data_IF_609161678554
#
_entry.id   IF_609161678554
#
_cell.length_a   1.000
_cell.length_b   1.000
_cell.length_c   1.000
_cell.angle_alpha   90.00
_cell.angle_beta   90.00
_cell.angle_gamma   90.00
#
_symmetry.space_group_name_H-M   'P 1'
#
loop_
_entity.id
_entity.type
_entity.pdbx_description
1 polymer ?
#
# COMPACT_ATOMS: atom_id res chain seq x y z
N UNK A 1 -22.39 -30.86 5.36
CA UNK A 1 -21.15 -31.40 5.88
C UNK A 1 -20.91 -30.34 7.50
N UNK A 2 -20.67 -31.77 8.25
CA UNK A 2 -20.36 -30.34 9.47
C UNK A 2 -19.19 -29.78 9.22
N UNK A 3 -18.80 -28.61 10.14
CA UNK A 3 -17.21 -27.73 9.89
C UNK A 3 -16.59 -28.14 10.33
N UNK A 4 -16.66 -29.51 10.84
CA UNK A 4 -15.46 -30.09 11.92
C UNK A 4 -14.42 -30.35 10.67
N UNK A 5 -15.00 -30.89 9.42
CA UNK A 5 -14.13 -31.64 8.80
C UNK A 5 -12.68 -30.66 7.69
N UNK A 6 -12.59 -29.65 8.60
CA UNK A 6 -11.73 -28.90 7.60
C UNK A 6 -10.48 -29.20 7.43
N UNK A 7 -9.59 -29.22 6.34
CA UNK A 7 -8.30 -29.49 6.40
C UNK A 7 -7.54 -28.27 7.32
N UNK A 8 -6.48 -28.81 8.07
CA UNK A 8 -5.72 -28.21 9.02
C UNK A 8 -4.81 -26.93 8.02
N UNK A 9 -5.44 -25.93 8.17
CA UNK A 9 -4.21 -24.94 7.49
C UNK A 9 -2.96 -24.44 7.99
N UNK A 10 -2.11 -24.83 6.36
CA UNK A 10 -0.54 -25.00 6.42
C UNK A 10 -0.48 -23.54 7.80
N UNK A 11 0.87 -23.67 8.46
CA UNK A 11 1.39 -22.78 8.98
C UNK A 11 1.66 -21.70 8.28
N UNK A 12 2.33 -21.58 7.44
CA UNK A 12 2.60 -20.77 6.18
C UNK A 12 1.61 -19.91 5.42
N UNK A 13 0.31 -20.73 5.16
CA UNK A 13 -1.03 -19.60 4.69
C UNK A 13 -1.48 -19.25 6.01
N UNK A 14 -1.29 -19.56 7.51
CA UNK A 14 -2.10 -18.62 8.56
C UNK A 14 -1.45 -17.65 8.52
N UNK A 15 0.19 -17.44 8.90
CA UNK A 15 1.19 -16.39 9.12
C UNK A 15 0.89 -15.69 8.00
N UNK A 16 0.88 -15.69 6.56
CA UNK A 16 0.68 -14.80 5.77
C UNK A 16 -0.51 -14.09 5.34
N UNK A 17 -1.53 -14.92 6.42
CA UNK A 17 -3.22 -13.95 6.10
C UNK A 17 -3.00 -13.48 7.08
N UNK A 18 -2.62 -13.89 8.68
CA UNK A 18 -2.43 -12.93 9.75
C UNK A 18 -1.71 -11.45 9.40
N UNK A 19 -0.79 -11.62 8.94
CA UNK A 19 0.09 -10.16 8.43
C UNK A 19 -0.67 -9.29 7.59
N UNK A 20 -1.43 -10.16 6.46
CA UNK A 20 -2.14 -9.31 5.53
C UNK A 20 -3.28 -8.69 6.21
N UNK A 21 -4.14 -9.13 7.42
CA UNK A 21 -5.00 -8.92 7.71
C UNK A 21 -5.08 -7.44 8.44
N UNK A 22 -4.05 -7.88 9.39
CA UNK A 22 -3.69 -6.28 10.43
C UNK A 22 -3.21 -5.72 9.46
N UNK A 23 -2.18 -5.89 8.49
CA UNK A 23 -1.25 -4.69 7.57
C UNK A 23 -2.86 -3.94 6.78
N UNK A 24 -3.23 -4.33 6.60
CA UNK A 24 -4.38 -4.00 5.20
C UNK A 24 -5.50 -3.29 6.39
N UNK A 25 -5.63 -3.57 7.42
CA UNK A 25 -6.16 -2.78 8.48
C UNK A 25 -5.70 -1.91 8.71
N UNK A 26 -4.19 -1.50 9.24
CA UNK A 26 -3.55 -0.29 9.74
C UNK A 26 -3.15 -0.14 8.47
N UNK A 27 -3.27 -0.24 7.39
CA UNK A 27 -3.26 0.78 6.04
C UNK A 27 -4.23 1.71 5.98
N UNK A 28 -5.67 1.17 6.15
CA UNK A 28 -7.32 1.31 6.06
C UNK A 28 -7.61 2.24 6.90
N UNK A 29 -6.80 2.28 8.34
CA UNK A 29 -6.79 3.40 9.09
C UNK A 29 -6.50 5.27 9.01
N UNK A 30 -5.12 4.61 8.58
CA UNK A 30 -3.96 5.61 8.14
C UNK A 30 -4.68 6.10 6.83
N UNK A 31 -4.77 5.65 6.14
CA UNK A 31 -6.00 6.08 4.80
C UNK A 31 -7.27 7.00 5.16
N UNK A 32 -7.89 6.67 6.10
CA UNK A 32 -9.03 7.46 6.52
C UNK A 32 -8.59 8.75 7.80
N UNK A 33 -7.51 8.42 8.18
CA UNK A 33 -6.90 9.75 9.25
C UNK A 33 -6.09 10.69 7.79
N UNK A 34 -5.89 10.22 7.10
CA UNK A 34 -5.16 11.19 5.92
C UNK A 34 -5.98 12.15 5.57
N UNK A 35 -7.23 12.08 5.22
CA UNK A 35 -7.86 12.88 4.42
C UNK A 35 -8.35 13.41 5.27
N UNK A 36 -8.98 13.11 6.16
CA UNK A 36 -9.35 14.38 7.58
C UNK A 36 -8.13 15.36 7.90
N UNK A 37 -7.41 15.07 8.56
CA UNK A 37 -6.16 15.90 8.26
C UNK A 37 -6.18 16.50 7.05
N UNK A 38 -6.06 15.99 5.75
CA UNK A 38 -6.00 17.14 4.61
C UNK A 38 -6.71 17.95 4.41
N UNK A 39 -8.17 17.98 4.79
CA UNK A 39 -9.45 18.55 4.91
C UNK A 39 -9.17 19.90 6.52
N UNK A 40 -8.90 19.58 7.81
CA UNK A 40 -8.78 20.35 8.56
C UNK A 40 -7.56 21.46 8.89
N UNK A 41 -6.65 20.67 8.00
CA UNK A 41 -5.28 21.74 7.60
C UNK A 41 -5.22 21.95 6.08
N UNK A 42 -5.89 22.55 5.38
CA UNK A 42 -5.95 23.36 3.91
C UNK A 42 -4.48 23.49 3.23
N UNK A 43 -3.61 24.33 4.47
CA UNK A 43 -2.34 24.65 4.07
C UNK A 43 -1.16 23.96 4.23
N UNK A 44 -1.68 22.33 5.09
CA UNK A 44 -0.61 21.41 5.05
C UNK A 44 -0.67 20.66 4.04
N UNK A 45 -0.89 20.63 2.51
CA UNK A 45 -0.78 19.57 2.26
C UNK A 45 0.25 20.07 0.43
N UNK A 46 0.26 18.88 -0.08
CA UNK A 46 0.77 18.94 -1.39
C UNK A 46 0.16 19.87 -2.54
N UNK A 47 -1.19 19.25 -2.48
CA UNK A 47 -1.97 19.74 -3.34
C UNK A 47 -3.15 19.67 -2.37
N UNK A 48 -3.92 21.41 -3.04
CA UNK A 48 -4.90 21.82 -1.79
C UNK A 48 -5.93 21.23 -1.97
N UNK A 49 -7.18 20.73 -1.17
CA UNK A 49 -7.92 19.46 -1.30
C UNK A 49 -9.44 20.39 -2.02
N UNK A 50 -9.31 21.18 -1.73
CA UNK A 50 -10.97 22.08 -2.38
C UNK A 50 -10.48 22.43 -3.60
N UNK A 51 -9.38 22.84 -4.02
CA UNK A 51 -9.16 22.64 -5.54
C UNK A 51 -8.92 21.43 -6.30
N UNK A 52 -8.30 20.26 -5.93
CA UNK A 52 -8.33 18.95 -6.02
C UNK A 52 -9.50 18.41 -6.49
N UNK A 53 -10.52 18.42 -5.36
CA UNK A 53 -11.91 17.99 -5.51
C UNK A 53 -12.72 18.57 -6.88
N UNK A 54 -12.42 19.82 -6.65
CA UNK A 54 -13.29 20.87 -7.58
C UNK A 54 -12.92 20.57 -9.18
N UNK A 55 -11.33 20.24 -9.24
CA UNK A 55 -10.79 20.32 -10.82
C UNK A 55 -11.07 18.25 -11.03
N UNK A 56 -11.19 17.48 -10.18
CA UNK A 56 -11.25 15.97 -10.39
C UNK A 56 -13.43 16.30 -10.84
N UNK A 57 -13.91 17.08 -10.22
CA UNK A 57 -15.48 17.03 -10.57
C UNK A 57 -15.58 17.36 -11.67
N UNK A 58 -14.74 18.50 -12.30
CA UNK A 58 -14.41 19.38 -13.55
C UNK A 58 -14.64 18.37 -14.98
N UNK A 59 -13.49 17.05 -14.30
CA UNK A 59 -13.25 15.94 -14.97
C UNK A 59 -11.95 16.43 -16.23
N UNK A 60 -10.89 17.28 -15.61
CA UNK A 60 -10.01 17.50 -16.11
C UNK A 60 -8.76 16.68 -15.84
N UNK A 61 -8.22 16.53 -16.79
CA UNK A 61 -7.01 15.40 -17.04
C UNK A 61 -5.71 15.64 -15.79
N UNK A 62 -5.59 14.17 -15.38
CA UNK A 62 -4.70 14.10 -14.38
C UNK A 62 -3.12 15.05 -14.41
N UNK A 63 -2.93 15.02 -15.80
CA UNK A 63 -1.64 16.16 -15.89
C UNK A 63 -1.85 17.39 -15.52
N UNK A 64 -3.02 18.09 -16.09
CA UNK A 64 -3.57 19.46 -15.97
C UNK A 64 -3.64 19.21 -14.68
N UNK A 65 -4.34 18.61 -13.51
CA UNK A 65 -4.74 18.50 -12.18
C UNK A 65 -3.10 18.66 -11.31
N UNK A 66 -2.55 18.04 -12.14
CA UNK A 66 -0.99 18.14 -10.98
C UNK A 66 -0.24 19.77 -11.08
N UNK A 67 -0.27 20.15 -12.74
CA UNK A 67 0.18 21.75 -12.96
C UNK A 67 -0.68 22.71 -12.14
N UNK A 68 -2.07 22.27 -11.99
CA UNK A 68 -2.77 23.82 -11.86
C UNK A 68 -2.78 23.54 -10.06
N UNK A 69 -2.94 22.73 -9.39
CA UNK A 69 -3.20 22.45 -8.21
C UNK A 69 -1.52 21.69 -6.86
N UNK A 70 -0.65 21.82 -7.99
CA UNK A 70 0.87 21.21 -7.37
C UNK A 70 1.59 21.62 -7.68
N UNK A 71 1.52 22.92 -8.56
CA UNK A 71 2.87 23.36 -9.40
C UNK A 71 3.59 22.59 -10.39
N UNK A 72 3.10 21.52 -10.56
CA UNK A 72 3.99 20.18 -10.84
C UNK A 72 3.65 19.20 -10.35
N UNK A 73 3.88 17.67 -10.90
CA UNK A 73 3.59 16.19 -10.57
C UNK A 73 4.88 16.31 -9.04
N UNK A 74 4.49 15.99 -7.74
CA UNK A 74 5.87 16.11 -6.73
C UNK A 74 6.20 14.45 -6.79
N UNK A 75 6.39 13.78 -7.58
CA UNK A 75 6.50 12.72 -7.81
C UNK A 75 5.95 11.41 -6.71
N UNK A 76 6.49 10.18 -7.06
CA UNK A 76 5.82 8.95 -6.48
C UNK A 76 5.87 8.90 -4.86
N UNK A 77 7.05 9.30 -4.46
CA UNK A 77 7.44 9.14 -2.98
C UNK A 77 7.40 10.13 -2.04
N UNK A 78 6.70 11.23 -3.14
CA UNK A 78 6.65 12.94 -2.23
C UNK A 78 5.99 12.66 -0.35
N UNK A 79 5.31 11.28 -0.25
CA UNK A 79 5.44 10.88 1.34
C UNK A 79 6.96 11.04 2.23
N UNK A 80 7.93 10.88 1.43
CA UNK A 80 8.64 10.78 2.42
C UNK A 80 9.30 11.55 2.97
N UNK A 81 9.28 13.07 2.17
CA UNK A 81 9.83 13.94 2.46
C UNK A 81 8.70 15.27 3.18
N UNK A 82 6.89 14.95 2.85
CA UNK A 82 5.94 15.76 3.61
C UNK A 82 5.05 14.32 4.38
N UNK A 83 5.40 13.77 5.16
CA UNK A 83 5.02 12.73 6.09
C UNK A 83 3.91 13.56 6.74
N UNK A 84 4.08 14.46 7.24
CA UNK A 84 3.29 15.59 7.79
C UNK A 84 1.75 16.16 7.42
N UNK A 85 1.61 16.09 6.39
CA UNK A 85 0.96 16.80 5.28
C UNK A 85 -0.12 15.49 5.00
N UNK A 86 -1.58 16.13 4.99
CA UNK A 86 -2.65 15.51 5.03
C UNK A 86 -2.68 14.66 4.02
N UNK A 87 -2.04 15.03 2.63
CA UNK A 87 -1.98 13.88 1.56
C UNK A 87 -0.73 12.94 1.16
N UNK A 88 0.23 13.82 1.82
CA UNK A 88 1.07 12.91 1.75
C UNK A 88 1.30 11.42 3.38
N UNK A 89 0.81 11.41 4.31
CA UNK A 89 0.40 10.88 5.59
C UNK A 89 -0.72 9.55 4.56
N UNK A 90 -1.45 10.16 3.87
CA UNK A 90 -2.23 9.20 3.24
C UNK A 90 -2.04 8.58 1.90
N UNK A 91 -0.87 9.24 1.10
CA UNK A 91 -0.19 8.06 0.12
C UNK A 91 1.07 7.48 0.93
N UNK A 92 1.59 7.51 2.36
CA UNK A 92 1.83 6.51 2.78
C UNK A 92 1.24 5.51 3.45
N UNK A 93 0.24 5.72 3.96
CA UNK A 93 -1.27 4.32 3.85
C UNK A 93 -1.15 3.87 3.03
N UNK A 94 -1.07 4.34 1.94
CA UNK A 94 -1.69 3.49 0.36
C UNK A 94 0.06 2.76 0.25
N UNK A 95 1.23 3.57 0.07
CA UNK A 95 2.24 2.79 -0.17
C UNK A 95 2.48 1.58 1.02
N UNK A 96 2.62 1.91 2.16
CA UNK A 96 2.17 0.28 3.16
C UNK A 96 1.16 -0.17 2.99
N UNK A 97 0.24 -0.26 2.86
CA UNK A 97 -1.31 -0.66 1.89
C UNK A 97 -1.07 -2.08 1.05
N UNK A 98 -0.22 -0.89 0.19
CA UNK A 98 0.42 -1.76 -1.13
C UNK A 98 1.57 -3.25 -0.83
N UNK A 99 2.87 -2.14 0.12
CA UNK A 99 3.68 -3.02 0.44
C UNK A 99 3.33 -4.26 1.13
N UNK A 100 2.22 -4.44 2.15
CA UNK A 100 1.89 -5.58 2.79
C UNK A 100 1.78 -6.90 2.62
N UNK A 101 1.68 -7.14 1.26
CA UNK A 101 1.89 -8.08 0.57
C UNK A 101 3.26 -8.79 0.62
N UNK A 102 4.34 -7.92 0.57
CA UNK A 102 5.72 -8.25 -0.04
C UNK A 102 6.29 -8.78 1.77
N UNK A 103 5.87 -7.76 2.57
CA UNK A 103 6.33 -7.88 4.16
C UNK A 103 5.63 -9.07 5.07
N UNK A 104 4.41 -9.75 4.38
CA UNK A 104 3.82 -11.37 4.80
C UNK A 104 4.31 -12.07 3.93
N UNK A 105 4.79 -11.96 2.48
CA UNK A 105 5.50 -13.06 1.97
C UNK A 105 7.05 -13.92 2.21
N UNK A 106 7.62 -12.62 3.27
CA UNK A 106 8.93 -12.93 3.67
C UNK A 106 8.89 -14.08 4.91
N UNK A 107 8.09 -13.90 5.84
CA UNK A 107 8.30 -14.83 6.86
C UNK A 107 7.00 -16.25 6.36
N UNK A 108 6.37 -16.22 5.10
CA UNK A 108 5.74 -17.07 4.61
C UNK A 108 6.78 -17.93 4.14
N UNK A 109 7.63 -17.11 3.05
CA UNK A 109 8.55 -17.90 2.42
C UNK A 109 9.73 -18.74 3.61
N UNK A 110 10.04 -18.06 4.65
CA UNK A 110 10.76 -18.47 5.47
C UNK A 110 10.17 -19.97 6.30
N UNK A 111 8.99 -20.00 6.52
CA UNK A 111 8.33 -20.81 6.58
C UNK A 111 8.24 -22.65 6.19
N UNK A 112 7.73 -22.08 4.85
CA UNK A 112 7.75 -22.76 3.56
C UNK A 112 9.34 -23.50 3.53
N UNK A 113 10.69 -23.14 3.86
CA UNK A 113 12.30 -23.34 3.73
C UNK A 113 12.58 -24.03 4.94
N UNK A 114 12.15 -23.51 6.33
CA UNK A 114 12.71 -24.12 7.14
C UNK A 114 11.68 -25.12 8.15
N UNK A 115 10.37 -25.01 7.80
CA UNK A 115 9.02 -25.81 8.49
C UNK A 115 8.79 -27.20 7.70
N UNK A 116 8.37 -26.54 6.46
CA UNK A 116 7.54 -27.30 5.46
C UNK A 116 8.37 -27.90 4.63
N UNK A 117 9.77 -27.45 4.24
CA UNK A 117 10.78 -28.02 3.31
C UNK A 117 10.58 -28.01 2.00
N UNK A 118 9.19 -27.35 1.59
CA UNK A 118 8.99 -26.94 0.17
C UNK A 118 9.96 -26.01 -0.49
N UNK A 119 10.52 -26.23 -1.18
CA UNK A 119 11.35 -25.08 -2.06
C UNK A 119 10.87 -24.76 -3.52
N UNK A 120 9.29 -25.41 -3.93
CA UNK A 120 9.09 -24.46 -4.98
C UNK A 120 8.17 -23.54 -4.37
N UNK A 121 7.06 -23.69 -3.14
CA UNK A 121 6.28 -22.09 -2.50
C UNK A 121 7.59 -21.45 -1.89
N UNK A 122 8.67 -22.04 -1.20
CA UNK A 122 9.34 -20.83 -1.22
C UNK A 122 9.89 -20.06 -2.75
N UNK A 123 10.46 -20.22 -3.84
CA UNK A 123 10.61 -19.66 -4.34
C UNK A 123 9.76 -19.23 -5.77
N UNK A 124 8.50 -19.47 -5.12
CA UNK A 124 7.25 -18.56 -5.55
C UNK A 124 7.61 -17.47 -4.84
N UNK A 125 7.28 -17.51 -3.44
CA UNK A 125 6.89 -16.38 -2.65
C UNK A 125 8.14 -15.37 -2.52
N UNK A 126 9.17 -15.71 -2.80
CA UNK A 126 10.34 -15.09 -3.02
C UNK A 126 9.98 -13.90 -4.72
N UNK A 127 10.06 -14.53 -5.52
CA UNK A 127 9.36 -14.06 -6.84
C UNK A 127 8.30 -13.05 -6.64
N UNK A 128 7.19 -13.46 -5.82
CA UNK A 128 6.31 -12.33 -5.72
C UNK A 128 6.78 -11.38 -5.09
N UNK A 129 7.32 -11.69 -3.72
CA UNK A 129 7.89 -10.52 -3.42
C UNK A 129 8.63 -9.88 -3.82
N UNK A 130 9.53 -9.93 -5.00
CA UNK A 130 10.39 -9.12 -5.86
C UNK A 130 9.87 -8.77 -6.73
N UNK A 131 8.32 -8.48 -7.37
CA UNK A 131 8.18 -8.18 -8.24
C UNK A 131 6.97 -6.88 -7.40
N UNK A 132 6.67 -7.31 -6.41
CA UNK A 132 6.03 -6.08 -5.87
C UNK A 132 7.05 -5.04 -5.21
N UNK A 133 8.31 -5.66 -4.93
CA UNK A 133 9.74 -4.57 -4.44
C UNK A 133 9.66 -3.74 -5.74
N UNK A 134 9.94 -4.66 -6.90
CA UNK A 134 10.46 -3.52 -8.35
C UNK A 134 9.05 -2.89 -8.86
N UNK A 135 7.81 -2.81 -8.29
CA UNK A 135 6.90 -2.56 -8.63
C UNK A 135 6.66 -0.91 -7.90
N UNK A 136 7.12 -1.01 -6.46
CA UNK A 136 7.07 0.02 -5.62
C UNK A 136 8.39 0.92 -5.88
N UNK A 137 9.54 0.25 -6.57
CA UNK A 137 10.73 1.29 -6.54
C UNK A 137 10.14 1.99 -8.07
N UNK A 138 9.49 2.00 -8.72
CA UNK A 138 8.42 2.04 -9.80
C UNK A 138 9.83 2.16 -10.89
N UNK A 139 10.60 1.18 -11.09
CA UNK A 139 11.49 1.00 -12.33
C UNK A 139 10.27 0.38 -12.92
N UNK A 140 9.57 -0.08 -13.31
CA UNK A 140 8.25 -0.31 -14.52
C UNK A 140 7.42 1.44 -14.24
N UNK A 141 7.42 2.03 -15.09
CA UNK A 141 6.59 3.25 -15.78
C UNK A 141 5.66 2.42 -16.04
N UNK A 142 4.58 3.44 -15.70
CA UNK A 142 3.18 2.63 -16.41
C UNK A 142 2.45 3.97 -16.93
#
# INVERSE_FOLDING_TARGET
MSADTRPKMQLSQRVYGEIVYWGTIVACIICMIGPYISMKNPDKNVMNPFYLFAAIFEGKDTATIWQEVAGGFPGGHFYLEKFFYGDGFTQFGLAMGCSVAAWALIPAALIYLFKEKNPTYTILCLWVAALIFLSMIGIVKS
#
